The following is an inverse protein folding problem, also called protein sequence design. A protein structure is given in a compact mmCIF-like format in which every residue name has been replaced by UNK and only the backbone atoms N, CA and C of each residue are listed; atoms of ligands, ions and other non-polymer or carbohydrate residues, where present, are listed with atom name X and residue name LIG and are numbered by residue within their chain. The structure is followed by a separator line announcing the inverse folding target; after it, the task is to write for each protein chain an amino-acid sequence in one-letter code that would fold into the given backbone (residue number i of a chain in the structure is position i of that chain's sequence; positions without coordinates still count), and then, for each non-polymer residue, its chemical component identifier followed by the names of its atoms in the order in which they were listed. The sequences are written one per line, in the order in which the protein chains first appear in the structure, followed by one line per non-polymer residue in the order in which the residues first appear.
data_IF_477234413979
#
_entry.id   IF_477234413979
#
_cell.length_a   1.000
_cell.length_b   1.000
_cell.length_c   1.000
_cell.angle_alpha   90.00
_cell.angle_beta   90.00
_cell.angle_gamma   90.00
#
_symmetry.space_group_name_H-M   'P 1'
#
loop_
_entity.id
_entity.type
_entity.pdbx_description
1 polymer ?
#
# COMPACT_ATOMS: atom_id res chain seq x y z
N UNK A 1 17.40 -16.79 30.65
CA UNK A 1 17.39 -16.45 29.38
C UNK A 1 15.86 -16.72 29.60
N UNK A 2 14.65 -15.84 29.86
CA UNK A 2 13.37 -16.28 30.65
C UNK A 2 12.33 -16.20 28.66
N UNK A 3 12.00 -17.49 28.64
CA UNK A 3 11.51 -18.24 27.59
C UNK A 3 10.62 -17.54 27.32
N UNK A 4 10.41 -16.89 26.51
CA UNK A 4 9.03 -16.12 25.66
C UNK A 4 8.21 -17.22 25.78
N UNK A 5 6.81 -16.93 26.67
CA UNK A 5 5.55 -18.06 26.32
C UNK A 5 4.79 -17.87 24.97
N UNK A 6 4.24 -19.08 24.84
CA UNK A 6 4.00 -19.60 23.47
C UNK A 6 2.81 -18.24 23.22
N UNK A 7 2.53 -17.38 23.57
CA UNK A 7 1.53 -16.24 23.07
C UNK A 7 2.53 -15.08 22.68
N UNK A 8 3.55 -14.89 23.01
CA UNK A 8 4.55 -13.91 22.84
C UNK A 8 5.21 -14.10 21.44
N UNK A 9 5.25 -15.55 21.36
CA UNK A 9 6.29 -16.00 19.94
C UNK A 9 5.14 -15.60 18.87
N UNK A 10 4.07 -16.41 19.14
CA UNK A 10 3.25 -15.71 18.48
C UNK A 10 2.94 -14.34 18.21
N UNK A 11 2.71 -13.66 18.43
CA UNK A 11 2.85 -12.51 18.61
C UNK A 11 3.88 -11.45 17.72
N UNK A 12 5.05 -11.76 18.12
CA UNK A 12 5.96 -11.43 17.58
C UNK A 12 6.30 -11.75 16.26
N UNK A 13 6.09 -13.74 15.86
CA UNK A 13 6.01 -13.76 14.01
C UNK A 13 4.61 -13.14 13.69
N UNK A 14 3.60 -12.83 14.40
CA UNK A 14 2.25 -12.04 13.30
C UNK A 14 3.34 -10.38 13.46
N UNK A 15 3.76 -9.89 13.88
CA UNK A 15 4.55 -8.23 13.60
C UNK A 15 5.77 -8.56 12.53
N UNK A 16 6.30 -9.56 12.93
CA UNK A 16 7.20 -9.72 11.40
C UNK A 16 7.00 -10.09 10.14
N UNK A 17 5.76 -10.57 10.26
CA UNK A 17 5.21 -10.92 8.78
C UNK A 17 4.52 -10.02 8.04
N UNK A 18 4.45 -8.80 8.66
CA UNK A 18 3.66 -7.50 8.40
C UNK A 18 4.52 -6.83 7.41
N UNK A 19 5.58 -6.82 8.31
CA UNK A 19 6.85 -6.19 7.69
C UNK A 19 7.52 -6.80 6.81
N UNK A 20 7.50 -7.98 6.73
CA UNK A 20 7.73 -8.65 5.52
C UNK A 20 6.92 -8.56 4.43
N UNK A 21 5.79 -8.46 4.28
CA UNK A 21 4.99 -8.23 3.38
C UNK A 21 4.73 -6.98 2.51
N UNK A 22 5.24 -5.86 3.67
CA UNK A 22 5.40 -4.63 3.13
C UNK A 22 6.99 -4.83 1.71
N UNK A 23 7.81 -5.28 2.78
CA UNK A 23 9.21 -5.59 1.75
C UNK A 23 9.06 -6.32 0.14
N UNK A 24 7.83 -6.83 0.54
CA UNK A 24 7.69 -7.72 -0.76
C UNK A 24 6.92 -6.87 -1.91
N UNK A 25 5.53 -6.80 -1.55
CA UNK A 25 5.00 -5.59 -2.22
C UNK A 25 5.86 -4.25 -2.84
N UNK A 26 7.22 -3.88 -2.01
CA UNK A 26 7.86 -3.09 -2.21
C UNK A 26 8.51 -3.17 -3.52
N UNK A 27 8.93 -4.67 -3.41
CA UNK A 27 10.19 -5.27 -4.45
C UNK A 27 8.90 -6.03 -5.31
N UNK A 28 8.04 -6.38 -5.57
CA UNK A 28 7.56 -6.78 -6.43
C UNK A 28 6.96 -5.61 -7.53
N UNK A 29 6.69 -4.39 -7.06
CA UNK A 29 5.88 -3.01 -7.20
C UNK A 29 7.20 -2.61 -8.52
N UNK A 30 8.46 -2.25 -8.00
CA UNK A 30 9.35 -1.89 -8.64
C UNK A 30 10.06 -2.81 -9.67
N UNK A 31 9.99 -4.34 -9.35
CA UNK A 31 10.34 -5.56 -10.25
C UNK A 31 9.13 -5.23 -11.65
N UNK A 32 8.00 -4.91 -11.12
CA UNK A 32 6.55 -5.15 -12.28
C UNK A 32 6.47 -3.26 -13.33
N UNK A 33 7.25 -2.56 -12.49
CA UNK A 33 6.92 -0.69 -12.88
C UNK A 33 6.62 -1.08 -14.57
N UNK A 34 7.48 -1.41 -15.44
CA UNK A 34 7.24 -1.33 -17.08
C UNK A 34 6.10 -2.68 -17.62
N UNK A 35 5.67 -3.38 -16.42
CA UNK A 35 4.17 -4.23 -16.77
C UNK A 35 2.88 -2.97 -16.52
N UNK A 36 3.26 -2.36 -15.44
CA UNK A 36 2.31 -1.45 -14.92
C UNK A 36 2.37 -0.53 -15.55
N UNK A 37 3.48 0.08 -16.47
CA UNK A 37 3.64 1.40 -17.30
C UNK A 37 2.71 1.10 -18.23
N UNK A 38 2.75 0.29 -19.04
CA UNK A 38 1.92 -0.72 -20.06
C UNK A 38 0.26 -0.80 -19.98
N UNK A 39 0.28 -1.28 -18.99
CA UNK A 39 -1.05 -1.33 -18.84
C UNK A 39 -2.50 -0.01 -18.18
N UNK A 40 -1.51 1.02 -17.22
CA UNK A 40 -1.90 1.44 -16.48
C UNK A 40 -2.22 3.06 -17.30
N UNK A 41 -0.89 3.53 -18.56
CA UNK A 41 -0.77 4.49 -19.05
C UNK A 41 -1.27 4.39 -20.75
N UNK A 42 -1.70 5.33 -21.16
CA UNK A 42 -2.26 5.32 -22.70
C UNK A 42 -0.68 5.38 -23.78
N UNK A 43 -0.64 4.44 -24.79
CA UNK A 43 0.47 3.48 -25.12
C UNK A 43 0.81 5.21 -26.10
N UNK A 44 -0.14 6.69 -26.25
CA UNK A 44 0.10 7.20 -26.82
C UNK A 44 1.43 7.97 -26.01
N UNK A 45 1.79 7.70 -24.59
CA UNK A 45 2.63 8.40 -24.17
C UNK A 45 3.95 7.58 -24.45
N UNK A 46 5.14 8.48 -24.43
CA UNK A 46 6.52 7.95 -25.03
C UNK A 46 6.49 6.68 -23.61
N UNK A 47 7.47 5.53 -24.09
CA UNK A 47 7.84 4.79 -22.82
C UNK A 47 8.09 5.54 -21.58
N UNK A 48 9.36 6.19 -21.24
CA UNK A 48 9.89 6.56 -20.68
C UNK A 48 9.18 7.85 -19.87
N UNK A 49 8.13 7.99 -20.53
CA UNK A 49 7.36 8.98 -19.28
C UNK A 49 6.36 8.03 -18.65
N UNK A 50 6.06 6.89 -19.39
CA UNK A 50 5.35 6.38 -18.51
C UNK A 50 5.39 5.63 -17.10
N UNK A 51 7.11 4.98 -17.36
CA UNK A 51 7.90 4.49 -16.56
C UNK A 51 7.86 5.20 -14.98
N UNK A 52 8.70 6.36 -15.62
CA UNK A 52 8.79 7.76 -14.57
C UNK A 52 7.42 8.08 -14.01
N UNK A 53 6.60 7.89 -14.83
CA UNK A 53 5.31 8.19 -13.72
C UNK A 53 4.52 6.95 -12.79
N UNK A 54 5.23 5.79 -13.27
CA UNK A 54 4.83 4.66 -12.33
C UNK A 54 5.68 4.78 -11.45
N UNK A 55 6.95 4.98 -11.36
CA UNK A 55 8.01 5.32 -10.36
C UNK A 55 7.20 6.64 -9.18
N UNK A 56 6.92 7.62 -9.94
CA UNK A 56 6.44 9.04 -9.20
C UNK A 56 5.09 8.17 -8.35
N UNK A 57 4.75 7.26 -8.93
CA UNK A 57 3.26 7.15 -8.12
C UNK A 57 4.12 6.22 -7.36
N UNK A 58 4.88 5.10 -7.35
CA UNK A 58 5.49 4.66 -5.96
C UNK A 58 5.92 5.45 -5.05
N UNK A 59 6.72 6.65 -5.25
CA UNK A 59 7.36 7.67 -4.39
C UNK A 59 6.00 7.88 -3.87
N UNK A 60 4.92 8.73 -4.37
CA UNK A 60 3.91 9.06 -3.60
C UNK A 60 3.14 8.34 -2.67
N UNK A 61 3.39 6.83 -2.90
CA UNK A 61 3.00 5.93 -1.70
C UNK A 61 3.84 5.65 -0.53
N UNK A 62 5.49 6.03 -1.06
CA UNK A 62 6.40 6.00 0.05
C UNK A 62 6.14 7.66 1.08
N UNK A 63 6.37 8.66 0.37
CA UNK A 63 5.61 9.71 0.84
C UNK A 63 4.85 9.93 2.03
N UNK A 64 3.38 9.05 1.64
CA UNK A 64 2.44 8.90 2.28
C UNK A 64 2.74 8.12 3.53
N UNK A 65 3.56 7.83 3.92
CA UNK A 65 3.89 6.84 5.52
C UNK A 65 3.78 7.66 6.38
N UNK A 66 5.01 8.85 6.44
CA UNK A 66 5.20 9.67 7.59
C UNK A 66 3.68 10.29 8.05
N UNK A 67 2.88 10.76 7.23
CA UNK A 67 1.55 11.44 7.16
C UNK A 67 0.67 9.75 7.82
N UNK A 68 0.91 8.57 7.61
CA UNK A 68 0.29 7.57 7.26
C UNK A 68 0.91 7.12 9.41
N UNK A 69 1.37 7.80 9.91
CA UNK A 69 2.40 7.26 11.32
C UNK A 69 2.12 7.91 12.09
N UNK A 70 1.49 9.72 11.42
CA UNK A 70 1.31 10.41 12.17
C UNK A 70 -0.16 10.22 12.94
N UNK A 71 -0.89 9.81 11.80
CA UNK A 71 -2.55 9.73 12.09
C UNK A 71 -2.70 8.68 12.98
N UNK A 72 -1.73 7.47 12.36
CA UNK A 72 -2.33 5.96 12.76
C UNK A 72 -1.58 6.32 14.01
N UNK A 73 -0.68 6.67 14.95
CA UNK A 73 -0.46 7.14 16.60
C UNK A 73 -1.31 7.61 17.11
N UNK A 74 -1.67 9.22 16.48
CA UNK A 74 -3.13 9.64 17.24
C UNK A 74 -4.10 9.52 17.18
N UNK A 75 -4.83 8.89 16.65
CA UNK A 75 -5.81 7.63 16.80
C UNK A 75 -5.39 6.39 17.36
N UNK A 76 -4.54 5.85 17.01
CA UNK A 76 -4.23 4.45 17.86
C UNK A 76 -4.31 4.73 19.43
N UNK A 77 -3.74 5.91 19.73
CA UNK A 77 -3.48 6.50 21.36
C UNK A 77 -5.11 6.98 21.96
N UNK A 78 -5.76 6.98 20.95
CA UNK A 78 -7.50 7.74 21.07
C UNK A 78 -8.55 6.74 21.39
N UNK A 79 -7.95 5.77 20.15
CA UNK A 79 -9.08 5.04 19.92
C UNK A 79 -8.79 3.43 20.32
N UNK A 80 -7.17 3.38 20.81
CA UNK A 80 -6.87 1.62 20.98
C UNK A 80 -6.13 1.35 20.41
N UNK A 81 -5.34 0.82 20.38
CA UNK A 81 -4.09 0.20 19.03
C UNK A 81 -4.22 -0.88 18.59
N UNK A 82 -5.44 -1.90 19.21
CA UNK A 82 -5.70 -2.97 18.43
C UNK A 82 -6.86 -2.15 17.29
N UNK A 83 -7.64 -1.68 17.17
CA UNK A 83 -8.18 -0.97 16.43
C UNK A 83 -7.56 -0.36 15.21
N UNK A 84 -6.65 0.14 15.13
CA UNK A 84 -5.83 1.18 14.36
C UNK A 84 -4.84 -0.36 13.74
N UNK A 85 -4.47 -1.29 14.38
CA UNK A 85 -3.66 -2.30 13.70
C UNK A 85 -4.97 -3.21 12.57
N UNK A 86 -5.97 -3.24 13.67
CA UNK A 86 -6.95 -4.03 12.50
C UNK A 86 -7.30 -3.15 11.26
N UNK A 87 -7.38 -1.48 11.34
CA UNK A 87 -7.43 -0.55 10.06
C UNK A 87 -6.51 -0.88 9.35
N UNK A 88 -4.71 -0.67 9.91
CA UNK A 88 -4.08 -0.63 8.43
C UNK A 88 -4.05 -2.04 7.71
N UNK A 89 -4.17 -3.33 7.96
CA UNK A 89 -4.65 -4.34 7.47
C UNK A 89 -5.58 -4.12 6.59
N UNK A 90 -6.99 -3.90 7.04
CA UNK A 90 -7.91 -3.47 6.08
C UNK A 90 -7.85 -2.58 4.78
N UNK A 91 -6.82 -1.29 5.40
CA UNK A 91 -6.32 -0.41 4.38
C UNK A 91 -5.07 -0.63 3.29
N UNK A 92 -4.27 -1.58 3.90
CA UNK A 92 -3.62 -2.63 2.84
C UNK A 92 -4.32 -3.75 1.91
N UNK A 93 -5.50 -4.52 2.55
CA UNK A 93 -5.87 -5.41 1.85
C UNK A 93 -7.27 -4.85 0.67
N UNK A 94 -7.94 -3.90 1.44
CA UNK A 94 -8.95 -3.64 0.80
C UNK A 94 -8.05 -3.15 -0.74
N UNK A 95 -7.76 -2.18 -0.82
CA UNK A 95 -7.28 -1.34 -1.72
C UNK A 95 -6.34 -2.48 -2.49
N UNK A 96 -5.80 -3.61 -2.15
CA UNK A 96 -4.91 -4.63 -3.49
C UNK A 96 -5.94 -5.08 -4.18
N UNK A 97 -6.91 -5.57 -3.30
CA UNK A 97 -7.73 -6.59 -3.68
C UNK A 97 -8.55 -6.19 -4.74
N UNK A 98 -9.04 -4.55 -4.74
CA UNK A 98 -9.68 -4.02 -5.52
C UNK A 98 -8.58 -3.47 -6.88
N UNK A 99 -7.77 -3.56 -6.95
CA UNK A 99 -6.38 -3.09 -8.13
C UNK A 99 -6.62 -4.77 -8.58
N UNK A 100 -6.47 -5.67 -8.19
CA UNK A 100 -6.73 -6.72 -8.80
C UNK A 100 -7.68 -6.80 -9.71
N UNK A 101 -9.06 -6.01 -9.67
CA UNK A 101 -10.14 -6.11 -10.10
C UNK A 101 -10.50 -5.50 -10.64
N UNK A 102 -9.18 -4.45 -10.89
CA UNK A 102 -8.94 -2.73 -11.51
C UNK A 102 -8.97 -3.11 -13.28
N UNK A 103 -9.89 -2.70 -14.22
CA UNK A 103 -9.38 -3.01 -15.24
C UNK A 103 -8.35 -1.73 -16.22
N UNK A 104 -7.62 -2.57 -17.37
CA UNK A 104 -6.58 -1.76 -17.46
C UNK A 104 -7.11 -0.57 -18.02
N UNK A 105 -6.18 0.37 -18.80
CA UNK A 105 -6.44 1.42 -19.11
C UNK A 105 -7.03 1.37 -20.53
N UNK A 106 -6.75 0.39 -21.24
CA UNK A 106 -7.37 -0.07 -22.71
C UNK A 106 -8.67 -0.90 -22.46
N UNK A 107 -8.89 -1.42 -21.37
CA UNK A 107 -10.03 -2.15 -21.14
C UNK A 107 -10.83 -1.07 -20.95
N UNK A 108 -11.09 0.12 -20.16
CA UNK A 108 -11.82 1.01 -19.87
C UNK A 108 -12.02 2.01 -21.25
N UNK A 109 -11.00 2.15 -21.83
CA UNK A 109 -11.53 2.99 -23.05
C UNK A 109 -12.44 2.28 -24.20
N UNK A 110 -12.04 0.91 -24.13
CA UNK A 110 -12.80 -0.04 -24.64
C UNK A 110 -14.76 -0.15 -23.88
N UNK A 111 -14.69 -0.07 -22.65
CA UNK A 111 -15.80 -0.15 -22.37
C UNK A 111 -16.60 1.15 -22.40
N UNK A 112 -16.04 2.28 -22.05
CA UNK A 112 -16.64 3.61 -22.89
C UNK A 112 -17.22 3.73 -24.40
N UNK A 113 -15.94 3.48 -25.08
CA UNK A 113 -16.30 2.81 -26.61
C UNK A 113 -17.72 2.26 -26.98
N UNK A 114 -18.06 1.08 -26.51
CA UNK A 114 -18.74 0.04 -26.70
C UNK A 114 -20.17 -0.28 -26.11
N UNK A 115 -19.74 0.35 -24.73
CA UNK A 115 -21.10 0.17 -23.82
C UNK A 115 -21.65 1.20 -23.55
N UNK A 116 -21.02 2.53 -23.93
CA UNK A 116 -21.03 3.72 -23.22
C UNK A 116 -21.46 4.63 -24.44
N UNK A 117 -21.59 4.07 -26.31
CA UNK A 117 -21.44 4.95 -27.03
C UNK A 117 -20.62 5.93 -27.32
N UNK A 118 -19.67 6.16 -26.25
CA UNK A 118 -18.73 7.31 -26.17
C UNK A 118 -17.94 7.75 -27.58
N UNK A 119 -17.21 8.90 -27.80
CA UNK A 119 -16.76 8.81 -29.00
C UNK A 119 -15.29 8.90 -28.45
N UNK A 120 -14.16 7.88 -29.44
CA UNK A 120 -12.36 7.69 -28.27
C UNK A 120 -11.72 8.66 -27.80
N UNK A 121 -12.00 9.89 -28.08
CA UNK A 121 -11.90 11.29 -27.63
C UNK A 121 -11.97 11.06 -26.20
N UNK A 122 -13.62 10.67 -25.89
CA UNK A 122 -13.92 11.20 -24.41
C UNK A 122 -13.50 9.62 -24.02
N UNK A 123 -14.03 8.65 -24.61
CA UNK A 123 -13.40 7.57 -23.94
C UNK A 123 -11.83 7.41 -22.77
N UNK A 124 -11.03 8.11 -23.60
CA UNK A 124 -9.85 8.17 -23.31
C UNK A 124 -9.86 8.96 -21.59
N UNK A 125 -10.72 9.70 -21.11
CA UNK A 125 -10.66 10.71 -20.00
C UNK A 125 -11.37 9.23 -18.86
N UNK A 126 -12.43 8.26 -18.89
CA UNK A 126 -12.51 6.74 -18.14
C UNK A 126 -10.95 6.08 -18.36
N UNK A 127 -10.65 6.30 -19.48
CA UNK A 127 -8.64 5.39 -19.37
C UNK A 127 -7.92 5.52 -18.04
N UNK A 128 -7.84 7.11 -17.77
CA UNK A 128 -7.36 7.63 -17.13
C UNK A 128 -8.10 7.63 -15.17
N UNK A 129 -8.80 6.58 -15.56
CA UNK A 129 -9.17 6.53 -13.84
C UNK A 129 -8.23 5.19 -13.69
N UNK A 130 -7.72 4.39 -14.23
CA UNK A 130 -6.87 3.04 -13.80
C UNK A 130 -5.44 3.61 -13.40
N UNK A 131 -4.84 4.84 -13.90
CA UNK A 131 -3.54 5.13 -12.84
C UNK A 131 -3.83 6.02 -11.82
N UNK A 132 -4.83 6.68 -12.03
CA UNK A 132 -5.65 7.94 -11.20
C UNK A 132 -5.75 6.42 -9.45
N UNK A 133 -6.70 5.62 -9.78
CA UNK A 133 -6.72 4.59 -8.93
C UNK A 133 -5.73 3.86 -8.68
N UNK A 134 -4.87 3.52 -9.11
CA UNK A 134 -3.18 2.72 -8.68
C UNK A 134 -2.53 4.14 -7.96
N UNK A 135 -2.58 5.40 -7.99
CA UNK A 135 -2.29 6.41 -7.15
C UNK A 135 -2.78 6.84 -5.77
N UNK A 136 -4.00 5.76 -5.81
CA UNK A 136 -5.10 5.98 -4.60
C UNK A 136 -4.57 4.85 -3.71
N UNK A 137 -4.24 3.51 -4.08
CA UNK A 137 -4.35 2.46 -3.73
C UNK A 137 -3.24 2.56 -3.14
N UNK A 138 -1.67 3.07 -3.67
CA UNK A 138 -0.40 3.06 -3.29
C UNK A 138 -0.18 4.11 -2.05
N UNK A 139 -1.24 5.37 -2.21
CA UNK A 139 -1.27 6.08 -0.99
C UNK A 139 -1.98 5.30 0.35
N UNK A 140 -2.79 4.87 0.42
CA UNK A 140 -3.95 4.18 0.93
C UNK A 140 -2.98 2.95 1.60
N UNK A 141 -1.72 1.96 0.53
CA UNK A 141 -1.08 1.03 1.19
C UNK A 141 0.11 2.12 2.05
N UNK A 142 0.85 2.81 1.83
CA UNK A 142 1.42 4.28 2.28
C UNK A 142 1.49 4.05 3.48
N UNK A 143 -0.32 4.86 3.80
CA UNK A 143 -1.08 5.11 5.11
C UNK A 143 -0.76 3.79 6.06
N UNK A 144 -1.33 2.87 5.41
CA UNK A 144 -1.41 1.68 6.68
C UNK A 144 -0.12 1.45 7.32
N UNK A 145 1.27 1.18 6.28
CA UNK A 145 1.74 0.95 6.73
C UNK A 145 2.81 1.91 7.82
N UNK A 146 2.70 3.08 7.49
CA UNK A 146 3.02 4.44 8.31
C UNK A 146 3.02 4.10 9.83
N UNK A 147 2.14 3.70 10.25
CA UNK A 147 1.27 3.08 11.58
C UNK A 147 1.89 2.28 12.12
N UNK A 148 2.25 0.71 11.29
CA UNK A 148 2.50 -0.36 11.72
C UNK A 148 4.33 -1.20 12.10
N UNK A 149 4.81 -0.20 11.46
CA UNK A 149 6.11 -0.22 12.45
C UNK A 149 6.50 0.61 13.42
N UNK A 150 6.22 2.06 13.11
CA UNK A 150 6.14 2.51 14.92
C UNK A 150 5.52 1.72 15.71
N UNK A 151 4.29 1.52 15.79
CA UNK A 151 3.31 0.70 16.16
C UNK A 151 4.30 -0.64 16.92
N UNK A 152 4.25 -1.20 15.96
CA UNK A 152 5.23 -2.77 16.47
C UNK A 152 6.58 -2.51 17.21
N UNK A 153 7.11 -1.71 17.00
CA UNK A 153 8.49 -1.40 17.69
C UNK A 153 8.23 -0.75 19.42
N UNK A 154 7.24 0.38 19.33
CA UNK A 154 6.46 0.83 21.21
C UNK A 154 6.51 -0.06 21.43
N UNK A 155 5.17 -1.53 20.52
CA UNK A 155 4.35 -2.33 21.30
C UNK A 155 5.24 -3.28 22.18
N UNK A 156 6.49 -3.72 21.17
CA UNK A 156 7.57 -4.45 21.39
C UNK A 156 8.83 -4.32 22.73
N UNK A 157 8.63 -3.22 22.42
CA UNK A 157 9.91 -1.63 23.93
C UNK A 157 8.79 -1.97 25.04
N UNK A 158 7.54 -1.78 24.96
CA UNK A 158 6.43 -2.04 26.16
C UNK A 158 6.18 -3.09 26.71
N UNK A 159 6.41 -4.04 26.30
CA UNK A 159 6.75 -5.32 26.52
C UNK A 159 7.70 -6.66 26.50
N UNK A 160 8.74 -5.73 26.29
CA UNK A 160 10.34 -6.23 26.16
C UNK A 160 10.54 -6.22 28.16
N UNK A 161 11.29 -7.29 28.38
CA UNK A 161 11.90 -7.33 29.88
C UNK A 161 12.41 -6.32 30.10
N UNK A 162 12.42 -5.73 31.53
CA UNK A 162 13.50 -4.89 32.04
C UNK A 162 14.78 -5.38 32.15
N UNK A 163 15.68 -4.48 31.64
CA UNK A 163 17.22 -5.27 30.90
C UNK A 163 17.52 -5.69 29.91
N UNK A 164 16.51 -6.17 28.48
CA UNK A 164 16.85 -6.30 27.08
C UNK A 164 16.14 -5.81 26.39
N UNK A 165 15.84 -4.03 26.71
CA UNK A 165 15.23 -3.49 25.81
C UNK A 165 15.87 -3.22 24.46
N UNK A 166 17.31 -3.03 24.40
CA UNK A 166 18.10 -2.49 23.62
C UNK A 166 18.49 -3.85 22.50
N UNK A 167 18.13 -4.96 22.77
CA UNK A 167 18.58 -6.60 21.77
C UNK A 167 17.20 -7.12 21.43
N UNK A 168 15.90 -6.37 21.22
CA UNK A 168 14.99 -6.90 20.31
C UNK A 168 14.57 -5.52 19.61
#
# INVERSE_FOLDING_TARGET
MKHLGKKEIRTLGLSSLGGTLEFYDFIIFVFFTSIIAKHFFPNTLSPIWSEINTYGIFAAGYLARPLGGIVMAHFGDRFGRKNMFMLSILLMVIPTFALALMPTFNDLVGFGVDSMGLSLKNAHYLGYIAPVFLVFVRICQGVAVGGELPGAWVFVHEHAPQGQKNTY
#
